data_IF_305936054251
#
_entry.id   IF_305936054251
#
_cell.length_a   1.000
_cell.length_b   1.000
_cell.length_c   1.000
_cell.angle_alpha   90.00
_cell.angle_beta   90.00
_cell.angle_gamma   90.00
#
_symmetry.space_group_name_H-M   'P 1'
#
loop_
_entity.id
_entity.type
_entity.pdbx_description
1 polymer ?
#
# COMPACT_ATOMS: atom_id res chain seq x y z
N UNK A 1 -13.21 -0.72 38.85
CA UNK A 1 -12.27 -2.24 38.26
C UNK A 1 -12.63 -2.66 36.67
N UNK A 2 -12.16 -2.29 35.95
CA UNK A 2 -11.98 -3.31 34.59
C UNK A 2 -10.62 -3.86 34.20
N UNK A 3 -11.04 -5.32 34.86
CA UNK A 3 -10.21 -6.52 34.43
C UNK A 3 -10.26 -6.88 32.90
N UNK A 4 -9.59 -6.38 32.20
CA UNK A 4 -9.40 -7.74 30.63
C UNK A 4 -7.73 -7.61 30.63
N UNK A 5 -7.10 -9.11 31.30
CA UNK A 5 -6.25 -9.67 30.84
C UNK A 5 -6.20 -9.89 29.21
N UNK A 6 -5.50 -9.49 28.26
CA UNK A 6 -5.40 -10.13 26.95
C UNK A 6 -3.56 -9.46 26.82
N UNK A 7 -2.90 -10.59 27.41
CA UNK A 7 -1.42 -10.30 26.65
C UNK A 7 -1.87 -10.83 25.51
N UNK A 8 -1.90 -10.52 24.51
CA UNK A 8 -1.68 -10.41 22.84
C UNK A 8 -0.55 -9.70 22.83
N UNK A 9 0.81 -10.47 22.59
CA UNK A 9 1.61 -9.48 21.71
C UNK A 9 1.55 -9.04 20.89
N UNK A 10 2.13 -7.95 20.60
CA UNK A 10 1.54 -6.98 19.04
C UNK A 10 2.41 -7.78 18.16
N UNK A 11 1.82 -8.15 16.97
CA UNK A 11 2.84 -8.85 16.06
C UNK A 11 4.13 -7.88 15.65
N UNK A 12 5.33 -8.67 15.43
CA UNK A 12 6.28 -7.60 15.29
C UNK A 12 6.98 -8.39 13.75
N UNK A 13 7.61 -7.22 13.23
CA UNK A 13 8.28 -7.21 12.23
C UNK A 13 9.33 -6.66 12.42
N UNK A 14 10.62 -7.40 12.63
CA UNK A 14 11.61 -7.80 13.00
C UNK A 14 12.28 -6.85 14.64
N UNK A 15 12.77 -5.76 15.11
CA UNK A 15 12.60 -4.88 16.09
C UNK A 15 11.53 -4.58 16.75
N UNK A 16 10.40 -4.43 15.46
CA UNK A 16 9.49 -3.14 15.68
C UNK A 16 8.04 -4.68 15.99
N UNK A 17 7.24 -3.82 17.19
CA UNK A 17 5.97 -4.19 16.99
C UNK A 17 5.02 -3.32 15.74
N UNK A 18 4.06 -3.72 15.39
CA UNK A 18 2.98 -3.30 14.66
C UNK A 18 1.83 -3.37 15.27
N UNK A 19 1.08 -1.98 15.42
CA UNK A 19 -0.06 -1.72 15.84
C UNK A 19 -1.08 -1.32 14.96
N UNK A 20 -1.47 -2.45 13.94
CA UNK A 20 -2.41 -3.11 12.93
C UNK A 20 -3.72 -2.24 13.09
N UNK A 21 -3.80 -2.46 14.30
CA UNK A 21 -5.74 -1.86 14.44
C UNK A 21 -5.51 0.03 14.76
N UNK A 22 -4.35 0.73 14.95
CA UNK A 22 -4.51 2.15 15.04
C UNK A 22 -4.52 2.58 13.41
N UNK A 23 -3.36 1.42 12.50
CA UNK A 23 -3.13 2.08 11.46
C UNK A 23 -4.31 1.48 10.59
N UNK A 24 -4.98 0.53 10.52
CA UNK A 24 -6.56 0.50 9.87
C UNK A 24 -7.35 1.70 10.13
N UNK A 25 -7.45 2.09 11.40
CA UNK A 25 -8.35 3.34 12.37
C UNK A 25 -8.15 4.61 11.21
N UNK A 26 -6.68 4.86 10.76
CA UNK A 26 -6.11 5.82 10.49
C UNK A 26 -6.06 5.67 8.73
N UNK A 27 -5.43 4.54 8.37
CA UNK A 27 -5.35 4.78 6.93
C UNK A 27 -6.55 4.09 6.45
N UNK A 28 -7.45 3.01 6.45
CA UNK A 28 -8.62 3.47 5.57
C UNK A 28 -9.76 4.52 6.21
N UNK A 29 -9.70 4.87 7.16
CA UNK A 29 -10.39 6.30 6.81
C UNK A 29 -10.44 7.23 5.79
N UNK A 30 -9.25 7.37 5.29
CA UNK A 30 -8.94 8.05 3.67
C UNK A 30 -10.18 7.66 2.94
N UNK A 31 -10.09 6.63 2.59
CA UNK A 31 -10.67 5.57 1.38
C UNK A 31 -12.40 5.88 1.51
N UNK A 32 -12.89 6.16 2.79
CA UNK A 32 -14.13 5.86 3.11
C UNK A 32 -15.20 6.83 1.95
N UNK A 33 -14.59 8.10 1.62
CA UNK A 33 -15.25 8.86 1.11
C UNK A 33 -14.74 9.38 -0.73
N UNK A 34 -13.69 9.14 -1.05
CA UNK A 34 -13.23 9.13 -1.97
C UNK A 34 -13.74 9.81 -3.04
N UNK A 35 -13.69 11.24 -3.42
CA UNK A 35 -14.21 11.41 -4.91
C UNK A 35 -13.78 10.47 -6.24
N UNK A 36 -14.36 10.79 -6.91
CA UNK A 36 -13.26 10.06 -8.41
C UNK A 36 -14.18 11.23 -9.20
N UNK A 37 -13.07 11.68 -10.51
CA UNK A 37 -11.87 11.16 -10.76
C UNK A 37 -11.24 11.52 -9.64
N UNK A 38 -9.81 10.75 -9.84
CA UNK A 38 -8.99 10.91 -8.52
C UNK A 38 -7.67 10.18 -8.74
N UNK A 39 -6.35 10.83 -8.31
CA UNK A 39 -5.25 9.85 -8.25
C UNK A 39 -5.41 10.02 -6.54
N UNK A 40 -4.15 8.26 -6.56
CA UNK A 40 -4.27 8.01 -5.14
C UNK A 40 -2.86 7.93 -4.82
N UNK A 41 -2.20 8.08 -3.83
CA UNK A 41 -0.72 7.83 -3.43
C UNK A 41 -0.81 6.74 -2.21
N UNK A 42 -0.31 5.79 -2.21
CA UNK A 42 0.18 4.84 -1.16
C UNK A 42 1.67 4.48 -1.54
N UNK A 43 2.52 5.31 -0.47
CA UNK A 43 3.89 5.14 -0.44
C UNK A 43 3.81 3.82 0.65
N UNK A 44 4.25 2.57 -0.04
CA UNK A 44 4.68 1.83 1.14
C UNK A 44 3.69 0.53 0.93
N UNK A 45 3.44 -0.61 -0.12
CA UNK A 45 2.58 -1.69 0.28
C UNK A 45 3.54 -2.76 0.58
N UNK A 46 3.90 -2.66 1.67
CA UNK A 46 5.01 -3.92 2.58
C UNK A 46 4.46 -4.47 3.42
N UNK A 47 5.60 -4.97 4.07
CA UNK A 47 5.13 -6.10 4.93
C UNK A 47 4.23 -6.02 6.04
N UNK A 48 4.93 -4.56 6.87
CA UNK A 48 4.15 -4.30 8.23
C UNK A 48 2.03 -3.93 8.18
N UNK A 49 2.10 -3.02 7.05
CA UNK A 49 0.59 -2.69 6.52
C UNK A 49 -0.10 -4.02 5.58
N UNK A 50 0.61 -5.30 4.88
CA UNK A 50 0.11 -6.47 5.02
C UNK A 50 -0.17 -7.15 5.88
N UNK A 51 0.13 -6.82 7.26
CA UNK A 51 -0.71 -7.81 8.05
C UNK A 51 -2.01 -6.94 8.73
N UNK A 52 -2.56 -6.60 8.29
CA UNK A 52 -3.80 -6.18 7.92
C UNK A 52 -4.34 -6.38 6.92
N UNK A 53 -5.64 -7.64 7.13
CA UNK A 53 -6.37 -7.74 6.02
C UNK A 53 -7.43 -6.85 5.65
N UNK A 54 -7.76 -5.84 6.40
CA UNK A 54 -8.77 -5.16 5.61
C UNK A 54 -8.25 -3.97 4.40
N UNK A 55 -6.65 -3.78 5.49
CA UNK A 55 -6.04 -3.06 4.31
C UNK A 55 -5.57 -3.43 3.01
N UNK A 56 -5.66 -5.23 2.64
CA UNK A 56 -5.40 -6.31 1.41
C UNK A 56 -6.71 -6.25 0.98
N UNK A 57 -8.04 -6.12 1.90
CA UNK A 57 -9.24 -5.72 0.60
C UNK A 57 -9.63 -4.56 -0.09
N UNK A 58 -8.83 -3.32 0.56
CA UNK A 58 -8.88 -1.89 0.90
C UNK A 58 -8.02 -1.87 -1.14
N UNK A 59 -6.85 -2.40 -1.05
CA UNK A 59 -6.18 -2.44 -1.78
C UNK A 59 -6.85 -3.08 -3.24
N UNK A 60 -7.36 -4.46 -3.28
CA UNK A 60 -7.82 -5.23 -4.15
C UNK A 60 -8.55 -4.46 -4.39
N UNK A 61 -9.85 -3.74 -4.20
CA UNK A 61 -10.93 -2.36 -4.33
C UNK A 61 -10.55 -1.58 -5.05
N UNK A 62 -9.58 -0.45 -4.29
CA UNK A 62 -8.71 0.27 -5.58
C UNK A 62 -8.21 -0.28 -7.24
N UNK A 63 -7.45 -1.29 -6.90
CA UNK A 63 -7.04 -1.39 -8.58
C UNK A 63 -8.10 -2.17 -9.19
N UNK A 64 -9.13 -2.26 -8.67
CA UNK A 64 -10.33 -2.38 -9.66
C UNK A 64 -11.17 -1.18 -10.33
N UNK A 65 -11.35 -0.12 -9.36
CA UNK A 65 -11.79 1.14 -9.85
C UNK A 65 -11.35 1.72 -11.24
N UNK A 66 -12.01 1.81 -11.95
CA UNK A 66 -12.14 2.58 -13.85
C UNK A 66 -11.27 3.86 -13.29
N UNK A 67 -11.71 4.65 -12.39
CA UNK A 67 -11.98 6.64 -12.55
C UNK A 67 -10.99 6.37 -11.26
N UNK A 68 -10.19 5.76 -10.94
CA UNK A 68 -8.63 6.41 -9.58
C UNK A 68 -7.95 5.39 -10.04
N UNK A 69 -6.61 6.34 -10.23
CA UNK A 69 -5.16 5.76 -10.31
C UNK A 69 -4.76 5.83 -9.33
N UNK A 70 -4.02 4.56 -9.09
CA UNK A 70 -2.92 4.27 -8.20
C UNK A 70 -1.82 4.09 -8.30
N UNK A 71 -1.08 5.27 -7.64
CA UNK A 71 0.50 5.48 -7.55
C UNK A 71 0.55 4.57 -6.35
N UNK A 72 1.59 3.72 -6.05
CA UNK A 72 2.33 2.99 -5.05
C UNK A 72 3.32 2.64 -5.40
N UNK A 73 3.92 2.34 -3.93
CA UNK A 73 5.68 1.63 -3.81
C UNK A 73 5.66 0.54 -3.70
N UNK A 74 6.19 -0.87 -4.27
CA UNK A 74 5.99 -1.99 -3.77
C UNK A 74 7.80 -2.52 -3.12
N UNK A 75 7.98 -3.38 -1.99
CA UNK A 75 9.15 -3.81 -1.96
C UNK A 75 9.60 -4.88 -2.97
N UNK A 76 11.09 -4.87 -3.64
CA UNK A 76 11.23 -5.37 -4.73
C UNK A 76 11.39 -7.04 -4.44
N UNK A 77 11.44 -7.34 -3.24
CA UNK A 77 11.48 -8.88 -2.76
C UNK A 77 10.00 -9.15 -2.32
N UNK A 78 9.79 -10.57 -2.77
CA UNK A 78 8.63 -11.78 -2.91
C UNK A 78 7.65 -10.87 -2.02
N UNK A 79 6.53 -10.89 -1.88
CA UNK A 79 5.78 -10.95 -1.28
C UNK A 79 4.32 -11.51 -1.61
N UNK A 80 4.14 -12.36 -1.12
CA UNK A 80 3.01 -13.05 -2.14
C UNK A 80 1.91 -12.36 -2.38
N UNK A 81 1.65 -11.21 -1.42
CA UNK A 81 -0.49 -10.27 -1.64
C UNK A 81 0.57 -9.48 -3.02
N UNK A 82 1.61 -8.58 -2.69
CA UNK A 82 2.02 -7.62 -3.39
C UNK A 82 2.76 -8.47 -5.31
N UNK A 83 3.06 -9.65 -5.34
CA UNK A 83 3.74 -10.18 -6.25
C UNK A 83 2.31 -10.23 -7.40
N UNK A 84 0.92 -10.66 -6.31
CA UNK A 84 -0.41 -10.82 -7.51
C UNK A 84 -0.74 -9.53 -7.69
N UNK A 85 -0.08 -8.03 -7.27
CA UNK A 85 -0.48 -6.81 -8.03
C UNK A 85 0.47 -6.18 -9.19
N UNK A 86 1.68 -6.94 -8.82
CA UNK A 86 2.97 -6.51 -9.83
C UNK A 86 2.70 -7.18 -11.16
N UNK A 87 1.85 -8.65 -11.29
CA UNK A 87 1.78 -9.51 -11.94
C UNK A 87 0.62 -8.92 -13.41
N UNK A 88 -0.38 -8.30 -12.61
CA UNK A 88 -1.54 -7.85 -13.36
C UNK A 88 -0.57 -7.13 -15.07
N UNK A 89 -1.95 -7.16 -15.93
CA UNK A 89 -1.79 -6.66 -17.22
C UNK A 89 -2.03 -5.12 -16.93
N UNK A 90 -2.85 -4.51 -15.95
CA UNK A 90 -3.42 -3.20 -16.02
C UNK A 90 -2.93 -2.46 -15.32
N UNK A 91 -1.20 -3.42 -14.98
CA UNK A 91 -0.65 -1.83 -14.17
C UNK A 91 0.60 -1.61 -14.62
N UNK A 92 1.31 -0.45 -14.63
CA UNK A 92 2.79 -0.51 -14.91
C UNK A 92 3.51 -0.33 -13.68
N UNK A 93 4.39 -1.46 -13.82
CA UNK A 93 5.83 -1.83 -12.95
C UNK A 93 7.00 -0.74 -13.47
N UNK A 94 7.20 0.41 -12.54
CA UNK A 94 8.07 0.90 -12.56
C UNK A 94 9.64 0.39 -11.60
N UNK A 95 10.81 0.14 -12.08
CA UNK A 95 11.55 -0.14 -11.32
C UNK A 95 12.06 1.24 -10.69
N UNK A 96 12.21 1.38 -9.90
CA UNK A 96 13.44 2.30 -9.20
C UNK A 96 15.13 2.06 -9.11
N UNK A 97 16.01 2.65 -10.24
CA UNK A 97 17.12 2.63 -9.37
C UNK A 97 18.00 4.21 -8.84
N UNK A 98 18.95 3.76 -8.14
CA UNK A 98 19.41 5.41 -8.26
C UNK A 98 20.29 6.12 -9.13
N UNK A 99 20.16 5.14 -10.65
CA UNK A 99 20.41 6.33 -11.59
C UNK A 99 19.17 7.27 -11.96
N UNK A 100 18.03 6.95 -11.81
CA UNK A 100 16.45 6.93 -12.35
C UNK A 100 15.76 7.77 -11.45
N UNK A 101 16.14 7.21 -9.47
CA UNK A 101 15.16 8.28 -8.83
C UNK A 101 15.49 9.57 -8.32
N UNK A 102 16.24 9.92 -9.00
CA UNK A 102 16.87 11.54 -8.74
C UNK A 102 16.59 12.12 -10.56
N UNK A 103 15.68 12.66 -10.60
CA UNK A 103 15.81 13.42 -11.80
C UNK A 103 14.33 13.39 -12.44
N UNK A 104 14.29 13.68 -13.97
CA UNK A 104 13.33 13.70 -14.41
C UNK A 104 12.85 12.61 -15.09
N UNK A 105 13.84 11.63 -14.96
CA UNK A 105 13.58 10.12 -16.03
C UNK A 105 12.26 9.71 -15.00
N UNK A 106 12.19 9.56 -14.00
CA UNK A 106 10.95 8.23 -13.45
C UNK A 106 9.53 9.33 -13.02
N UNK A 107 10.12 10.48 -13.02
CA UNK A 107 8.95 11.70 -12.99
C UNK A 107 8.10 11.64 -14.38
N UNK A 108 8.82 11.64 -16.22
CA UNK A 108 8.60 11.67 -16.97
C UNK A 108 7.52 10.87 -17.47
N UNK A 109 8.47 9.10 -16.66
CA UNK A 109 7.62 7.62 -16.69
C UNK A 109 6.46 8.14 -16.02
N UNK A 110 6.45 8.48 -14.86
CA UNK A 110 4.69 8.40 -14.23
C UNK A 110 4.17 9.32 -14.70
N UNK A 111 4.60 10.67 -15.72
CA UNK A 111 3.07 11.03 -16.21
C UNK A 111 2.73 11.15 -17.06
N UNK A 112 3.25 10.50 -18.13
CA UNK A 112 2.73 9.85 -19.49
C UNK A 112 1.94 9.00 -19.34
N UNK A 113 1.47 8.20 -18.08
CA UNK A 113 0.97 7.34 -17.29
C UNK A 113 -0.66 7.80 -16.51
N UNK A 114 -0.53 9.12 -16.32
CA UNK A 114 -1.48 9.74 -15.21
C UNK A 114 -2.53 10.65 -16.34
#
# INVERSE_FOLDING_TARGET
EYTTSQSSSLPRVGQYNVFVNEFERIALSLFTNLQTPCICFIDEIGKMELLSNRFKELIETLIQRRNLILIATIPIKPLGFVDRIRTRSDCRLLTVTRDNRSGPALRNELMEHI
#
